data_IF_379337635014
#
_entry.id   IF_379337635014
#
_cell.length_a   1.000
_cell.length_b   1.000
_cell.length_c   1.000
_cell.angle_alpha   90.00
_cell.angle_beta   90.00
_cell.angle_gamma   90.00
#
_symmetry.space_group_name_H-M   'P 1'
#
loop_
_entity.id
_entity.type
_entity.pdbx_description
1 polymer ?
#
# COMPACT_ATOMS: atom_id res chain seq x y z
N UNK A 1 82.73 150.97 -14.08
CA UNK A 1 82.47 149.52 -15.52
C UNK A 1 82.87 148.60 -15.14
N UNK A 2 84.23 147.97 -14.06
CA UNK A 2 84.55 146.73 -14.06
C UNK A 2 83.73 145.70 -13.44
N UNK A 3 82.93 146.23 -11.76
CA UNK A 3 82.20 144.93 -11.74
C UNK A 3 81.07 144.82 -12.69
N UNK A 4 80.38 145.03 -13.54
CA UNK A 4 79.66 144.63 -13.97
C UNK A 4 80.54 143.72 -15.13
N UNK A 5 81.06 143.20 -15.81
CA UNK A 5 81.86 142.40 -16.14
C UNK A 5 81.92 141.03 -15.70
N UNK A 6 82.70 141.19 -13.93
CA UNK A 6 82.93 140.47 -12.79
C UNK A 6 81.40 139.79 -12.53
N UNK A 7 80.23 140.36 -12.82
CA UNK A 7 78.99 139.53 -12.45
C UNK A 7 78.59 138.87 -13.88
N UNK A 8 78.74 139.51 -14.97
CA UNK A 8 78.08 138.67 -16.09
C UNK A 8 78.55 137.45 -16.52
N UNK A 9 80.57 137.37 -16.31
CA UNK A 9 80.92 136.50 -16.39
C UNK A 9 80.72 135.24 -14.88
N UNK A 10 80.32 135.33 -13.66
CA UNK A 10 79.79 135.24 -12.55
C UNK A 10 78.59 134.43 -12.84
N UNK A 11 77.83 135.24 -13.41
CA UNK A 11 76.02 134.96 -13.60
C UNK A 11 76.66 133.66 -15.19
N UNK A 12 77.41 133.86 -16.06
CA UNK A 12 77.56 133.00 -16.91
C UNK A 12 77.77 131.48 -16.53
N UNK A 13 79.37 131.84 -15.57
CA UNK A 13 79.76 130.53 -15.33
C UNK A 13 78.80 129.51 -14.40
N UNK A 14 77.76 130.49 -13.34
CA UNK A 14 76.48 129.53 -12.98
C UNK A 14 75.38 129.32 -13.69
N UNK A 15 74.94 129.76 -14.62
CA UNK A 15 74.20 129.07 -15.77
C UNK A 15 74.77 128.05 -16.50
N UNK A 16 75.60 128.10 -16.36
CA UNK A 16 76.82 126.98 -17.25
C UNK A 16 76.74 125.51 -16.46
N UNK A 17 76.67 126.09 -14.98
CA UNK A 17 76.60 125.02 -14.08
C UNK A 17 75.05 124.55 -14.01
N UNK A 18 74.25 125.22 -13.50
CA UNK A 18 72.62 124.92 -13.47
C UNK A 18 72.54 123.68 -15.27
N UNK A 19 72.82 124.57 -16.17
CA UNK A 19 72.77 124.12 -17.49
C UNK A 19 73.17 122.62 -17.89
N UNK A 20 74.24 122.59 -17.19
CA UNK A 20 74.90 121.25 -17.42
C UNK A 20 74.93 120.32 -16.51
N UNK A 21 74.78 120.24 -15.01
CA UNK A 21 74.49 119.26 -14.30
C UNK A 21 73.58 119.61 -13.21
N UNK A 22 72.43 120.39 -13.51
CA UNK A 22 70.81 120.93 -12.87
C UNK A 22 69.67 120.22 -13.14
N UNK A 23 70.31 120.68 -14.87
CA UNK A 23 68.70 120.35 -16.20
C UNK A 23 68.81 118.97 -16.67
N UNK A 24 69.63 118.32 -16.48
CA UNK A 24 69.65 117.16 -17.05
C UNK A 24 69.18 115.79 -16.45
N UNK A 25 69.37 116.08 -14.87
CA UNK A 25 68.91 114.97 -13.64
C UNK A 25 67.24 115.62 -13.39
N UNK A 26 66.79 116.99 -13.30
CA UNK A 26 65.64 117.34 -13.49
C UNK A 26 64.27 116.96 -14.45
N UNK A 27 65.12 116.84 -16.23
CA UNK A 27 64.64 116.50 -16.98
C UNK A 27 64.15 115.30 -16.83
N UNK A 28 65.67 114.41 -17.10
CA UNK A 28 65.39 113.29 -16.54
C UNK A 28 64.02 112.76 -15.93
N UNK A 29 63.82 113.39 -14.63
CA UNK A 29 63.14 112.59 -13.83
C UNK A 29 61.83 113.68 -13.88
N UNK A 30 61.52 114.62 -14.77
CA UNK A 30 60.31 114.78 -15.59
C UNK A 30 59.94 113.90 -16.62
N UNK A 31 60.63 113.62 -17.54
CA UNK A 31 60.48 112.43 -18.25
C UNK A 31 59.87 111.27 -17.72
N UNK A 32 60.64 110.76 -17.02
CA UNK A 32 60.88 110.13 -16.19
C UNK A 32 59.35 109.45 -15.76
N UNK A 33 59.11 110.33 -14.67
CA UNK A 33 57.39 110.47 -14.28
C UNK A 33 56.74 110.89 -15.35
N UNK A 34 56.82 111.23 -16.30
CA UNK A 34 55.61 111.71 -17.40
C UNK A 34 55.33 110.36 -18.33
N UNK A 35 56.82 109.14 -18.55
CA UNK A 35 56.67 108.23 -19.01
C UNK A 35 56.01 107.16 -17.90
N UNK A 36 56.20 107.40 -16.43
CA UNK A 36 55.41 106.72 -15.44
C UNK A 36 53.76 106.65 -15.30
N UNK A 37 53.47 107.63 -16.21
CA UNK A 37 51.99 108.31 -15.77
C UNK A 37 51.26 107.55 -16.87
N UNK A 38 52.29 108.09 -18.57
CA UNK A 38 51.57 107.04 -20.07
C UNK A 38 51.35 105.96 -19.86
N UNK A 39 52.48 104.83 -18.74
CA UNK A 39 52.39 103.25 -18.42
C UNK A 39 51.30 102.90 -17.60
N UNK A 40 50.88 103.74 -16.60
CA UNK A 40 50.28 103.77 -16.10
C UNK A 40 48.66 103.92 -16.38
N UNK A 41 48.12 104.87 -17.23
CA UNK A 41 47.34 105.28 -18.09
C UNK A 41 47.21 104.04 -19.13
N UNK A 42 47.93 103.63 -20.13
CA UNK A 42 47.74 102.37 -20.77
C UNK A 42 47.53 101.13 -19.70
N UNK A 43 48.41 100.86 -19.09
CA UNK A 43 48.20 100.02 -17.88
C UNK A 43 46.60 99.81 -17.27
N UNK A 44 45.85 100.88 -17.31
CA UNK A 44 44.84 101.17 -16.62
C UNK A 44 43.99 100.90 -17.82
N UNK A 45 44.28 101.28 -18.74
CA UNK A 45 43.60 101.23 -20.61
C UNK A 45 42.95 99.71 -20.70
N UNK A 46 44.30 98.71 -20.66
CA UNK A 46 44.44 97.78 -20.98
C UNK A 46 43.83 96.55 -19.80
N UNK A 47 43.79 96.92 -18.59
CA UNK A 47 43.23 96.90 -17.58
C UNK A 47 41.69 96.44 -17.48
N UNK A 48 41.06 97.66 -18.09
CA UNK A 48 39.93 98.32 -18.36
C UNK A 48 39.51 97.31 -19.63
N UNK A 49 40.21 97.34 -20.94
CA UNK A 49 39.68 96.46 -21.79
C UNK A 49 39.91 94.87 -21.29
N UNK A 50 40.59 94.62 -20.45
CA UNK A 50 40.37 93.11 -19.76
C UNK A 50 39.14 92.76 -19.12
N UNK A 51 38.50 93.58 -18.07
CA UNK A 51 38.00 93.92 -17.54
C UNK A 51 36.48 93.88 -18.99
N UNK A 52 36.14 94.23 -19.70
CA UNK A 52 35.22 94.84 -20.27
C UNK A 52 35.47 93.05 -21.38
N UNK A 53 36.26 92.69 -21.77
CA UNK A 53 36.50 91.46 -22.01
C UNK A 53 36.37 89.96 -21.39
N UNK A 54 36.34 90.06 -20.17
CA UNK A 54 36.15 89.01 -18.98
C UNK A 54 34.42 89.01 -18.68
N UNK A 55 34.00 90.47 -18.55
CA UNK A 55 32.59 90.88 -18.34
C UNK A 55 31.99 90.55 -19.68
N UNK A 56 32.17 90.43 -20.17
CA UNK A 56 31.45 89.65 -21.87
C UNK A 56 31.58 88.60 -22.11
N UNK A 57 33.08 87.67 -22.07
CA UNK A 57 32.84 86.15 -21.39
C UNK A 57 32.14 85.68 -20.44
N UNK A 58 32.18 86.62 -19.71
CA UNK A 58 31.05 85.60 -18.08
C UNK A 58 29.95 86.02 -18.49
N UNK A 59 29.42 87.03 -19.04
CA UNK A 59 28.35 87.10 -19.63
C UNK A 59 27.70 85.91 -20.41
N UNK A 60 28.69 85.73 -21.55
CA UNK A 60 28.34 84.83 -22.91
C UNK A 60 28.16 83.55 -22.25
N UNK A 61 29.03 83.09 -21.30
CA UNK A 61 29.33 82.17 -20.43
C UNK A 61 27.59 81.51 -19.61
N UNK A 62 27.29 82.87 -19.12
CA UNK A 62 26.07 82.42 -18.23
C UNK A 62 24.69 82.74 -19.35
N UNK A 63 25.11 83.31 -20.38
CA UNK A 63 23.88 83.12 -21.16
C UNK A 63 24.24 81.47 -22.06
N UNK A 64 25.07 81.02 -22.35
CA UNK A 64 25.44 79.94 -22.66
C UNK A 64 25.59 78.65 -21.89
N UNK A 65 24.95 78.82 -20.49
CA UNK A 65 24.86 78.11 -19.80
C UNK A 65 23.00 77.89 -19.07
N UNK A 66 22.56 79.38 -19.18
CA UNK A 66 21.25 79.48 -19.36
C UNK A 66 20.58 78.40 -20.30
N UNK A 67 21.10 78.76 -21.85
CA UNK A 67 20.32 78.18 -22.69
C UNK A 67 20.63 76.89 -22.59
N UNK A 68 21.68 75.75 -22.01
CA UNK A 68 22.19 74.22 -21.71
C UNK A 68 21.34 74.00 -20.81
N UNK A 69 21.15 74.68 -19.74
CA UNK A 69 20.15 74.18 -18.41
C UNK A 69 18.49 73.90 -18.93
N UNK A 70 18.39 74.91 -20.03
CA UNK A 70 16.59 75.31 -20.74
C UNK A 70 17.03 73.61 -21.63
N UNK A 71 17.76 73.57 -22.10
CA UNK A 71 17.89 72.15 -22.88
C UNK A 71 17.54 70.52 -22.33
N UNK A 72 18.99 71.16 -21.27
CA UNK A 72 18.73 69.89 -20.61
C UNK A 72 17.24 69.73 -19.37
N UNK A 73 16.92 70.61 -18.91
CA UNK A 73 15.08 70.26 -18.23
C UNK A 73 14.76 70.08 -19.36
N UNK A 74 14.63 70.41 -20.73
CA UNK A 74 13.52 69.86 -21.20
C UNK A 74 13.75 68.31 -21.98
N UNK A 75 14.83 68.03 -21.84
CA UNK A 75 15.29 66.33 -22.12
C UNK A 75 14.61 66.02 -21.11
N UNK A 76 15.06 66.39 -19.71
CA UNK A 76 14.56 65.32 -18.38
C UNK A 76 13.19 65.54 -18.72
N UNK A 77 12.70 66.57 -19.04
CA UNK A 77 10.93 66.50 -19.26
C UNK A 77 10.58 65.53 -20.35
N UNK A 78 10.74 65.24 -21.33
CA UNK A 78 11.07 64.36 -22.18
C UNK A 78 11.08 63.09 -21.86
N UNK A 79 12.07 62.73 -21.22
CA UNK A 79 12.76 61.29 -20.16
C UNK A 79 11.59 61.36 -19.17
N UNK A 80 11.37 62.22 -18.39
CA UNK A 80 10.20 62.20 -17.23
C UNK A 80 8.77 61.35 -17.78
N UNK A 81 8.71 61.92 -19.48
CA UNK A 81 7.30 61.59 -20.36
C UNK A 81 7.54 60.04 -21.26
N UNK A 82 8.94 60.01 -20.89
CA UNK A 82 9.13 58.66 -21.54
C UNK A 82 9.04 57.33 -20.98
N UNK A 83 9.39 57.32 -19.18
CA UNK A 83 9.89 56.67 -18.28
C UNK A 83 7.95 56.31 -17.22
N UNK A 84 7.16 57.60 -17.66
CA UNK A 84 6.24 57.35 -17.32
C UNK A 84 4.88 56.75 -18.55
N UNK A 85 5.55 56.75 -19.53
CA UNK A 85 4.92 56.04 -20.54
C UNK A 85 5.13 54.42 -20.79
N UNK A 86 6.66 53.93 -20.59
CA UNK A 86 7.32 52.85 -20.14
C UNK A 86 6.55 52.46 -19.06
N UNK A 87 6.49 52.65 -17.55
CA UNK A 87 5.79 52.14 -16.50
C UNK A 87 4.06 52.04 -16.73
N UNK A 88 3.43 53.05 -17.52
CA UNK A 88 2.06 52.38 -17.67
C UNK A 88 2.16 51.44 -18.82
N UNK A 89 2.62 51.42 -19.58
CA UNK A 89 2.80 50.20 -20.44
C UNK A 89 3.41 48.83 -19.77
N UNK A 90 4.24 49.24 -18.72
CA UNK A 90 4.44 47.86 -18.06
C UNK A 90 3.09 47.18 -16.92
N UNK A 91 2.73 48.49 -16.70
CA UNK A 91 1.51 48.06 -15.98
C UNK A 91 0.74 47.47 -16.29
N UNK A 92 0.55 47.85 -17.84
CA UNK A 92 -0.63 47.24 -18.44
C UNK A 92 -0.46 45.60 -18.93
N UNK A 93 0.62 45.30 -19.12
CA UNK A 93 0.84 43.97 -19.33
C UNK A 93 0.97 43.02 -18.13
N UNK A 94 1.41 43.85 -16.93
CA UNK A 94 1.57 43.27 -15.14
C UNK A 94 -0.02 42.86 -15.45
N UNK A 95 -0.77 43.58 -15.60
CA UNK A 95 -2.30 44.05 -15.53
C UNK A 95 -3.20 42.41 -15.81
N UNK A 96 -2.70 42.76 -17.03
CA UNK A 96 -3.07 41.50 -18.55
C UNK A 96 -2.61 40.03 -17.88
N UNK A 97 -1.38 40.32 -17.30
CA UNK A 97 -0.47 39.07 -17.03
C UNK A 97 -1.26 38.08 -15.70
N UNK A 98 -1.61 39.30 -14.48
CA UNK A 98 -2.34 39.30 -13.36
C UNK A 98 -4.01 38.88 -13.58
N UNK A 99 -4.75 39.34 -14.80
CA UNK A 99 -5.62 39.08 -15.22
C UNK A 99 -6.09 37.36 -15.74
N UNK A 100 -4.85 37.36 -16.61
CA UNK A 100 -4.89 36.09 -17.45
C UNK A 100 -4.50 34.97 -16.79
N UNK A 101 -4.23 34.77 -15.69
CA UNK A 101 -3.48 34.13 -14.45
C UNK A 101 -4.93 34.11 -13.73
N UNK A 102 -5.65 35.09 -13.00
CA UNK A 102 -7.05 34.95 -12.57
C UNK A 102 -7.74 34.09 -13.14
N UNK A 103 -8.09 34.59 -14.53
CA UNK A 103 -8.88 33.64 -15.33
C UNK A 103 -8.56 31.73 -15.32
N UNK A 104 -7.59 32.09 -15.37
CA UNK A 104 -7.04 30.06 -15.39
C UNK A 104 -7.18 30.01 -13.95
N UNK A 105 -6.89 30.22 -13.07
CA UNK A 105 -7.72 29.84 -11.68
C UNK A 105 -8.64 30.08 -11.38
N UNK A 106 -9.75 30.41 -12.27
CA UNK A 106 -11.12 30.48 -11.99
C UNK A 106 -11.61 29.26 -12.64
N UNK A 107 -10.79 29.10 -13.49
CA UNK A 107 -11.47 27.89 -14.28
C UNK A 107 -10.89 26.72 -13.72
N UNK A 108 -9.61 26.46 -12.94
CA UNK A 108 -9.34 25.20 -12.56
C UNK A 108 -10.32 25.28 -10.96
N UNK A 109 -10.48 26.70 -10.37
CA UNK A 109 -11.87 25.84 -9.47
C UNK A 109 -12.84 25.71 -9.48
N UNK A 110 -13.68 26.08 -11.22
CA UNK A 110 -14.47 25.86 -11.55
C UNK A 110 -14.76 24.27 -11.95
N UNK A 111 -13.77 24.13 -12.29
CA UNK A 111 -13.50 22.07 -12.94
C UNK A 111 -13.07 21.02 -11.38
N UNK A 112 -12.47 21.75 -10.42
CA UNK A 112 -12.19 21.08 -9.22
C UNK A 112 -13.64 21.30 -8.71
N UNK A 113 -14.38 22.33 -8.62
CA UNK A 113 -15.72 22.34 -7.95
C UNK A 113 -16.86 21.50 -8.84
N UNK A 114 -16.91 21.34 -9.73
CA UNK A 114 -17.25 19.96 -10.31
C UNK A 114 -17.46 18.81 -10.79
N UNK A 115 -16.22 18.83 -9.97
CA UNK A 115 -15.60 17.20 -9.73
C UNK A 115 -15.92 17.30 -8.36
N UNK A 116 -15.78 18.08 -7.68
CA UNK A 116 -16.60 17.67 -6.08
C UNK A 116 -17.93 17.70 -6.19
N UNK A 117 -18.49 17.99 -6.91
CA UNK A 117 -20.09 17.99 -6.79
C UNK A 117 -20.54 16.59 -7.33
N UNK A 118 -19.82 16.32 -8.44
CA UNK A 118 -19.92 15.24 -9.27
C UNK A 118 -20.19 13.26 -7.87
N UNK A 119 -18.57 14.07 -7.64
CA UNK A 119 -18.37 13.06 -6.36
C UNK A 119 -19.27 12.80 -5.73
N UNK A 120 -19.65 14.26 -4.44
CA UNK A 120 -20.49 13.87 -3.70
C UNK A 120 -22.13 13.62 -4.05
N UNK A 121 -22.56 13.88 -5.31
CA UNK A 121 -23.89 13.89 -5.76
C UNK A 121 -23.94 11.98 -6.07
N UNK A 122 -22.53 11.48 -6.50
CA UNK A 122 -22.94 10.18 -6.87
C UNK A 122 -22.61 9.02 -5.73
N UNK A 123 -21.68 9.69 -4.49
CA UNK A 123 -21.94 9.05 -3.11
C UNK A 123 -23.30 8.97 -2.91
N UNK A 124 -24.09 10.45 -2.69
CA UNK A 124 -25.26 10.49 -2.36
C UNK A 124 -26.55 9.51 -3.37
N UNK A 125 -26.28 9.56 -4.28
CA UNK A 125 -26.97 8.62 -5.13
C UNK A 125 -26.71 6.77 -5.17
N UNK A 126 -25.92 6.61 -4.78
CA UNK A 126 -25.03 5.10 -4.44
C UNK A 126 -25.64 4.94 -2.83
N UNK A 127 -25.89 5.64 -2.06
CA UNK A 127 -26.47 5.72 -0.59
C UNK A 127 -27.87 6.00 -0.90
N UNK A 128 -28.37 6.78 -1.84
CA UNK A 128 -30.12 6.15 -1.73
C UNK A 128 -30.53 4.86 -2.79
N UNK A 129 -29.75 4.53 -3.82
CA UNK A 129 -30.08 3.38 -3.73
C UNK A 129 -29.39 2.09 -3.03
N UNK A 130 -28.35 2.24 -2.11
CA UNK A 130 -28.58 1.17 -1.11
C UNK A 130 -29.53 1.48 -0.18
N UNK A 131 -30.63 2.33 0.57
CA UNK A 131 -31.59 1.95 1.05
C UNK A 131 -32.80 1.79 0.47
N UNK A 132 -32.64 1.80 -0.97
CA UNK A 132 -33.79 1.41 -2.05
C UNK A 132 -33.68 0.28 -2.08
N UNK A 133 -32.51 -0.53 -2.19
CA UNK A 133 -32.20 -1.65 -2.30
C UNK A 133 -32.45 -2.55 -0.76
N UNK A 134 -32.18 -1.93 0.29
CA UNK A 134 -32.28 -2.61 1.67
C UNK A 134 -33.72 -2.69 1.89
N UNK A 135 -34.76 -1.74 1.33
CA UNK A 135 -36.09 -2.09 0.90
C UNK A 135 -36.45 -2.87 0.69
N UNK A 136 -36.30 -2.82 -0.66
CA UNK A 136 -36.85 -4.12 -1.45
C UNK A 136 -36.41 -5.58 -1.14
N UNK A 137 -35.19 -5.84 -0.59
CA UNK A 137 -35.17 -7.13 0.34
C UNK A 137 -35.19 -7.27 1.80
N UNK A 138 -35.94 -6.23 2.07
CA UNK A 138 -36.65 -6.63 3.35
C UNK A 138 -37.54 -7.60 3.11
N UNK A 139 -38.28 -8.11 1.91
CA UNK A 139 -39.59 -8.75 1.58
C UNK A 139 -38.76 -10.23 1.13
N UNK A 140 -39.20 -11.79 1.84
CA UNK A 140 -38.54 -12.61 1.51
C UNK A 140 -38.83 -12.88 0.38
N UNK A 141 -39.94 -12.77 -0.45
CA UNK A 141 -40.10 -12.95 -2.06
C UNK A 141 -38.91 -12.37 -3.00
N UNK A 142 -38.75 -11.08 -2.33
CA UNK A 142 -37.70 -10.60 -3.54
C UNK A 142 -36.15 -10.98 -2.73
N UNK A 143 -36.01 -11.29 -1.91
CA UNK A 143 -35.07 -11.92 -1.29
C UNK A 143 -34.40 -13.50 -2.36
N UNK A 144 -35.51 -14.12 -2.23
CA UNK A 144 -35.99 -15.93 -2.84
C UNK A 144 -35.28 -15.01 -3.95
N UNK A 145 -36.01 -14.38 -5.11
CA UNK A 145 -36.37 -13.90 -6.30
C UNK A 145 -34.45 -13.63 -6.60
N UNK A 146 -33.87 -13.13 -5.86
CA UNK A 146 -32.11 -12.67 -6.28
C UNK A 146 -31.68 -13.68 -5.92
N UNK A 147 -31.90 -14.98 -5.18
CA UNK A 147 -31.29 -16.05 -4.81
C UNK A 147 -31.44 -16.75 -6.59
N UNK A 148 -32.37 -16.53 -6.62
CA UNK A 148 -32.95 -17.63 -7.93
C UNK A 148 -32.44 -17.32 -8.99
N UNK A 149 -32.22 -15.51 -9.32
CA UNK A 149 -31.52 -15.02 -10.37
C UNK A 149 -29.82 -15.51 -10.20
N UNK A 150 -29.12 -15.40 -9.19
CA UNK A 150 -28.07 -16.04 -9.26
C UNK A 150 -27.64 -17.22 -9.40
N UNK A 151 -28.60 -18.17 -8.94
CA UNK A 151 -28.26 -19.39 -9.08
C UNK A 151 -28.58 -19.88 -10.89
N UNK A 152 -29.62 -18.95 -11.57
CA UNK A 152 -29.65 -18.78 -13.13
C UNK A 152 -28.07 -18.93 -13.58
N UNK A 153 -27.44 -17.31 -13.27
CA UNK A 153 -26.68 -16.71 -13.68
C UNK A 153 -25.22 -17.54 -13.63
N UNK A 154 -24.99 -18.74 -12.16
CA UNK A 154 -24.44 -19.14 -12.17
C UNK A 154 -24.45 -20.72 -12.80
N UNK A 155 -25.37 -21.39 -13.30
CA UNK A 155 -26.03 -21.87 -13.89
C UNK A 155 -25.28 -22.21 -15.35
N UNK A 156 -25.36 -20.74 -16.42
CA UNK A 156 -24.68 -20.42 -17.07
C UNK A 156 -22.98 -20.12 -17.14
N UNK A 157 -22.41 -20.29 -15.83
CA UNK A 157 -21.04 -19.97 -15.83
C UNK A 157 -20.12 -21.42 -15.49
N UNK A 158 -21.32 -22.70 -16.18
CA UNK A 158 -20.88 -24.05 -15.99
C UNK A 158 -19.99 -24.85 -17.05
N UNK A 159 -19.27 -23.84 -18.41
CA UNK A 159 -18.14 -24.62 -18.94
C UNK A 159 -16.54 -24.60 -18.02
N UNK A 160 -16.32 -24.52 -16.54
CA UNK A 160 -15.12 -24.18 -15.73
C UNK A 160 -14.74 -25.46 -15.02
N UNK A 161 -14.61 -26.27 -15.62
CA UNK A 161 -14.41 -27.75 -15.04
C UNK A 161 -12.83 -27.30 -13.55
N UNK A 162 -13.19 -26.69 -12.40
CA UNK A 162 -12.35 -26.46 -11.71
C UNK A 162 -11.80 -27.52 -11.43
N UNK A 163 -10.59 -28.06 -11.08
CA UNK A 163 -9.77 -29.22 -10.15
C UNK A 163 -9.63 -29.04 -8.59
N UNK A 164 -10.79 -29.62 -7.95
CA UNK A 164 -10.88 -29.35 -6.73
C UNK A 164 -9.63 -30.34 -6.07
N UNK A 165 -8.48 -30.13 -5.49
CA UNK A 165 -7.53 -31.10 -5.30
C UNK A 165 -8.01 -31.21 -3.63
N UNK A 166 -7.50 -31.96 -3.09
CA UNK A 166 -7.98 -32.95 -1.68
C UNK A 166 -6.89 -31.64 -0.78
N UNK A 167 -7.60 -31.48 0.29
CA UNK A 167 -7.31 -30.29 1.15
C UNK A 167 -5.49 -30.56 1.67
N UNK A 168 -5.14 -32.11 1.86
CA UNK A 168 -3.77 -32.34 2.08
C UNK A 168 -2.99 -31.72 1.32
N UNK A 169 -3.37 -32.21 0.07
CA UNK A 169 -2.55 -32.29 -0.84
C UNK A 169 -2.07 -30.92 -1.12
N UNK A 170 -3.03 -30.01 -1.17
CA UNK A 170 -2.40 -28.16 -1.72
C UNK A 170 -1.67 -27.70 -1.00
N UNK A 171 -1.25 -28.49 0.46
CA UNK A 171 -0.15 -27.81 1.59
C UNK A 171 1.60 -28.47 0.60
N UNK A 172 1.54 -29.49 -0.04
CA UNK A 172 2.71 -30.51 -0.14
C UNK A 172 3.00 -30.02 -1.88
N UNK A 173 4.54 -30.14 -1.29
CA UNK A 173 5.00 -30.36 -2.88
C UNK A 173 5.08 -31.69 -3.49
N UNK A 174 5.36 -31.81 -5.23
CA UNK A 174 5.21 -32.68 -6.28
C UNK A 174 5.11 -34.29 -5.31
N UNK A 175 6.65 -33.97 -4.83
CA UNK A 175 7.09 -35.68 -4.17
C UNK A 175 6.15 -36.05 -3.01
N UNK A 176 5.87 -35.08 -2.03
CA UNK A 176 5.15 -35.61 -1.10
C UNK A 176 3.47 -35.92 -1.58
N UNK A 177 3.21 -34.99 -2.58
CA UNK A 177 1.96 -35.28 -2.95
C UNK A 177 1.87 -36.51 -3.64
N UNK A 178 2.73 -36.89 -4.50
CA UNK A 178 2.81 -38.23 -5.00
C UNK A 178 3.00 -39.13 -3.84
N UNK A 179 3.82 -39.59 -2.99
CA UNK A 179 3.98 -39.91 -1.95
C UNK A 179 2.91 -40.73 -0.68
N UNK A 180 1.58 -39.27 -0.80
CA UNK A 180 0.56 -38.90 -0.08
C UNK A 180 -0.50 -39.69 -0.84
N UNK A 181 -0.48 -40.26 -1.78
CA UNK A 181 -1.36 -40.43 -2.76
C UNK A 181 -1.54 -41.91 -2.82
N UNK A 182 0.08 -42.95 -2.94
CA UNK A 182 0.70 -44.07 -3.30
C UNK A 182 0.15 -44.69 -1.66
N UNK A 183 0.26 -43.99 -0.65
CA UNK A 183 0.05 -44.27 1.20
C UNK A 183 -1.45 -44.28 1.32
N UNK A 184 -1.95 -43.16 0.46
CA UNK A 184 -3.33 -43.66 0.79
C UNK A 184 -4.19 -44.65 -0.14
N UNK A 185 -3.10 -45.19 -1.41
CA UNK A 185 -3.94 -46.40 -1.96
C UNK A 185 -3.69 -47.53 -0.98
N UNK A 186 -2.52 -48.04 -0.37
CA UNK A 186 -1.84 -48.92 0.19
C UNK A 186 -3.00 -49.00 1.50
N UNK A 187 -2.96 -47.99 2.20
CA UNK A 187 -4.33 -48.25 2.93
C UNK A 187 -5.46 -48.36 2.87
N UNK A 188 -5.96 -48.14 1.33
CA UNK A 188 -7.71 -48.45 1.13
C UNK A 188 -7.24 -49.98 0.95
N UNK A 189 -5.79 -50.36 0.34
CA UNK A 189 -6.43 -51.91 0.48
C UNK A 189 -6.00 -53.13 1.48
N UNK A 190 -5.32 -52.26 2.23
CA UNK A 190 -5.15 -52.80 4.04
C UNK A 190 -6.17 -52.89 4.44
N UNK A 191 -7.09 -51.40 4.49
CA UNK A 191 -8.29 -51.35 5.36
C UNK A 191 -9.49 -52.21 4.92
N UNK A 192 -9.60 -52.46 3.35
CA UNK A 192 -10.48 -53.97 3.26
C UNK A 192 -10.12 -55.41 3.72
N UNK A 193 -9.24 -55.39 4.41
CA UNK A 193 -9.06 -56.83 5.41
C UNK A 193 -9.30 -56.82 6.54
N UNK A 194 -9.60 -55.35 6.71
CA UNK A 194 -9.94 -54.87 8.33
C UNK A 194 -11.59 -55.29 8.85
N UNK A 195 -11.57 -55.22 9.83
CA UNK A 195 -12.44 -54.74 10.45
C UNK A 195 -12.86 -53.28 11.73
N UNK A 196 -13.81 -52.78 11.88
CA UNK A 196 -14.07 -51.54 12.25
C UNK A 196 -13.23 -51.81 13.85
N UNK A 197 -12.91 -52.97 14.39
CA UNK A 197 -12.28 -53.12 15.72
C UNK A 197 -10.49 -52.76 15.17
N UNK A 198 -10.04 -53.76 13.88
CA UNK A 198 -8.92 -53.25 13.54
C UNK A 198 -8.72 -51.71 13.16
N UNK A 199 -9.64 -51.40 12.21
CA UNK A 199 -9.27 -49.97 11.85
C UNK A 199 -9.46 -48.86 13.26
N UNK A 200 -9.82 -49.34 14.43
CA UNK A 200 -9.66 -48.45 15.40
C UNK A 200 -8.23 -48.40 15.96
N UNK A 201 -8.15 -49.70 15.85
CA UNK A 201 -6.65 -50.23 16.09
C UNK A 201 -5.28 -49.50 15.73
N UNK A 202 -5.62 -49.56 14.25
CA UNK A 202 -4.76 -48.67 13.16
C UNK A 202 -4.55 -47.33 13.43
N UNK A 203 -6.10 -46.20 13.78
CA UNK A 203 -5.56 -45.34 13.77
C UNK A 203 -5.02 -44.64 15.28
N UNK A 204 -5.40 -45.71 16.42
CA UNK A 204 -4.60 -45.16 17.58
C UNK A 204 -3.00 -45.62 17.53
N UNK A 205 -2.69 -47.10 17.13
CA UNK A 205 -1.47 -46.67 16.64
C UNK A 205 -0.44 -45.60 16.25
N UNK A 206 -1.13 -45.88 14.83
CA UNK A 206 -0.74 -44.60 14.03
C UNK A 206 -0.43 -43.48 14.78
N UNK A 207 -1.49 -43.00 15.57
CA UNK A 207 -1.41 -41.83 16.42
C UNK A 207 -0.30 -41.76 17.53
N UNK A 208 -0.21 -42.67 18.15
CA UNK A 208 1.33 -43.20 18.88
C UNK A 208 2.30 -43.32 18.54
N UNK A 209 2.35 -43.78 16.74
CA UNK A 209 3.50 -43.68 16.19
C UNK A 209 3.86 -42.09 15.62
N UNK A 210 2.76 -41.65 15.15
CA UNK A 210 2.87 -39.79 15.17
C UNK A 210 3.41 -39.39 16.27
N UNK A 211 2.84 -39.12 17.56
CA UNK A 211 3.45 -38.82 18.53
C UNK A 211 4.70 -39.21 18.88
N UNK A 212 5.23 -40.53 18.53
CA UNK A 212 6.91 -40.51 18.85
C UNK A 212 7.82 -39.55 17.75
N UNK A 213 7.30 -39.96 16.43
CA UNK A 213 7.98 -39.33 15.02
C UNK A 213 7.87 -37.96 15.18
N UNK A 214 7.04 -36.83 16.45
CA UNK A 214 6.53 -35.09 15.95
C UNK A 214 7.79 -35.16 17.60
N UNK A 215 7.95 -36.05 18.65
CA UNK A 215 8.95 -35.95 19.66
C UNK A 215 10.34 -35.99 19.13
N UNK A 216 10.71 -37.28 18.56
CA UNK A 216 12.54 -38.09 17.83
C UNK A 216 12.25 -37.48 16.87
N UNK A 217 12.60 -35.94 16.75
CA UNK A 217 13.20 -35.66 15.46
C UNK A 217 14.04 -36.25 14.54
N UNK A 218 15.34 -36.26 15.29
CA UNK A 218 16.85 -37.01 14.76
C UNK A 218 15.87 -38.70 14.23
N UNK A 219 14.76 -39.36 14.49
CA UNK A 219 14.26 -40.81 13.84
C UNK A 219 13.54 -40.31 12.78
N UNK A 220 12.86 -39.21 12.89
CA UNK A 220 12.25 -38.67 11.77
C UNK A 220 12.78 -38.23 10.61
N UNK A 221 13.81 -37.74 10.63
CA UNK A 221 14.95 -37.02 9.77
C UNK A 221 15.89 -38.66 9.44
N UNK A 222 16.29 -39.59 10.14
CA UNK A 222 16.84 -40.43 9.30
C UNK A 222 15.61 -41.38 8.10
N UNK A 223 14.34 -41.02 8.79
CA UNK A 223 13.36 -42.02 8.18
C UNK A 223 12.86 -40.84 6.63
N UNK A 224 12.99 -39.92 6.57
CA UNK A 224 12.80 -39.47 5.72
C UNK A 224 13.99 -38.81 4.70
N UNK A 225 15.14 -39.78 5.05
CA UNK A 225 16.67 -39.05 4.45
C UNK A 225 16.04 -39.77 2.62
N UNK A 226 16.43 -38.84 1.53
CA UNK A 226 15.94 -39.03 0.13
C UNK A 226 16.64 -40.08 -0.01
N UNK A 227 16.61 -41.29 -0.98
CA UNK A 227 17.16 -42.75 -1.19
C UNK A 227 16.28 -43.70 -1.86
N UNK A 228 17.15 -43.98 -2.65
CA UNK A 228 16.81 -45.16 -3.84
C UNK A 228 16.24 -46.20 -3.19
N UNK A 229 17.26 -46.70 -2.22
CA UNK A 229 17.18 -47.91 -1.66
C UNK A 229 16.11 -47.37 -0.07
N UNK A 230 14.69 -48.06 -0.03
CA UNK A 230 14.50 -47.26 1.48
C UNK A 230 14.80 -48.60 2.34
N UNK A 231 15.46 -49.63 2.28
CA UNK A 231 15.39 -50.87 3.13
C UNK A 231 15.99 -50.24 4.40
N UNK A 232 16.87 -49.84 4.22
CA UNK A 232 17.25 -49.27 5.94
C UNK A 232 16.87 -48.50 6.70
N UNK A 233 15.61 -47.39 5.60
CA UNK A 233 14.51 -47.00 6.42
C UNK A 233 13.55 -47.63 6.87
N UNK A 234 13.44 -48.75 5.89
CA UNK A 234 11.88 -49.96 6.75
C UNK A 234 12.27 -50.85 7.95
N UNK A 235 13.72 -50.91 7.84
CA UNK A 235 14.48 -52.19 8.95
C UNK A 235 14.29 -50.99 9.99
N UNK A 236 14.59 -49.64 10.01
CA UNK A 236 14.82 -49.08 11.30
C UNK A 236 13.37 -48.38 12.09
N UNK A 237 12.46 -48.48 11.10
CA UNK A 237 10.87 -48.45 11.32
C UNK A 237 10.53 -49.79 12.37
N UNK A 238 10.28 -50.92 11.50
CA UNK A 238 10.63 -52.28 12.05
C UNK A 238 10.82 -52.36 13.35
N UNK A 239 12.17 -52.36 13.50
CA UNK A 239 12.96 -52.79 14.81
C UNK A 239 12.36 -51.35 16.15
N UNK A 240 11.78 -49.86 15.65
CA UNK A 240 11.36 -49.28 16.75
C UNK A 240 10.15 -49.71 17.43
N UNK A 241 9.12 -49.81 16.16
CA UNK A 241 7.75 -50.07 16.62
C UNK A 241 7.19 -52.13 17.04
N UNK A 242 8.67 -52.61 16.65
CA UNK A 242 8.76 -54.48 16.73
C UNK A 242 7.99 -54.19 18.50
N UNK A 243 6.87 -55.26 17.95
CA UNK A 243 5.98 -56.05 19.55
C UNK A 243 5.17 -54.51 19.70
N UNK A 244 5.04 -53.60 19.38
CA UNK A 244 4.24 -52.38 20.16
C UNK A 244 2.98 -52.01 19.19
N UNK A 245 3.23 -52.26 17.71
CA UNK A 245 2.04 -52.23 17.09
C UNK A 245 1.74 -53.44 16.21
N UNK A 246 0.51 -53.64 15.80
CA UNK A 246 -0.20 -54.75 14.83
C UNK A 246 0.72 -54.86 13.69
N UNK A 247 0.56 -55.89 12.81
CA UNK A 247 0.77 -56.36 11.45
C UNK A 247 0.56 -54.69 10.39
N UNK A 248 -0.87 -55.04 10.61
CA UNK A 248 -1.80 -54.38 9.61
C UNK A 248 -0.59 -52.46 9.47
N UNK A 249 -0.53 -51.89 10.78
CA UNK A 249 0.37 -50.85 11.47
C UNK A 249 1.31 -50.76 10.51
N UNK A 250 1.69 -51.63 10.96
CA UNK A 250 3.55 -52.21 10.59
C UNK A 250 3.71 -51.92 9.17
N UNK A 251 2.27 -52.49 8.17
CA UNK A 251 2.76 -52.48 7.11
C UNK A 251 2.44 -51.16 6.35
N UNK A 252 0.95 -50.51 7.20
CA UNK A 252 1.37 -48.89 6.44
C UNK A 252 2.71 -48.23 6.73
N UNK A 253 3.42 -48.28 7.91
CA UNK A 253 4.69 -47.43 8.27
C UNK A 253 5.30 -48.08 7.32
N UNK A 254 5.87 -49.28 7.24
CA UNK A 254 6.63 -49.76 6.17
C UNK A 254 6.74 -48.94 4.78
N UNK A 255 5.05 -48.70 4.35
CA UNK A 255 4.68 -48.05 2.97
C UNK A 255 5.53 -46.47 3.21
N UNK A 256 4.54 -46.02 4.10
CA UNK A 256 5.04 -44.66 4.37
C UNK A 256 6.40 -44.15 4.34
N UNK A 257 7.76 -45.07 5.22
CA UNK A 257 8.75 -44.91 5.37
C UNK A 257 9.36 -45.52 3.93
N UNK A 258 8.80 -45.89 2.93
CA UNK A 258 9.30 -46.40 1.55
C UNK A 258 9.41 -45.55 0.36
N UNK A 259 8.36 -44.17 0.61
CA UNK A 259 8.02 -42.83 0.18
C UNK A 259 9.13 -42.23 0.11
N UNK A 260 8.96 -40.80 -0.91
CA UNK A 260 9.82 -40.25 -0.81
C UNK A 260 8.81 -38.68 -0.54
N UNK A 261 9.40 -38.08 0.96
CA UNK A 261 8.91 -36.60 1.48
C UNK A 261 9.74 -35.77 1.16
N UNK A 262 9.06 -34.69 0.90
CA UNK A 262 10.31 -33.14 0.16
C UNK A 262 10.41 -32.61 1.68
N UNK A 263 9.48 -32.94 3.10
CA UNK A 263 9.94 -32.46 4.12
C UNK A 263 9.71 -33.10 5.56
N UNK A 264 10.67 -33.39 6.49
CA UNK A 264 10.50 -34.33 7.62
C UNK A 264 8.87 -34.47 8.15
N UNK A 265 8.59 -32.87 7.81
CA UNK A 265 7.05 -33.05 8.66
C UNK A 265 6.20 -34.04 8.19
N UNK A 266 6.64 -33.73 6.54
CA UNK A 266 5.17 -34.59 5.51
C UNK A 266 4.89 -35.92 5.97
N UNK A 267 6.32 -36.41 6.07
CA UNK A 267 5.91 -37.97 6.79
C UNK A 267 4.64 -38.24 7.75
N UNK A 268 4.96 -37.30 9.14
CA UNK A 268 4.35 -37.33 10.51
C UNK A 268 2.97 -36.74 10.05
N UNK A 269 2.44 -35.81 8.75
CA UNK A 269 1.45 -35.36 8.43
C UNK A 269 0.74 -36.68 7.42
N UNK A 270 1.27 -37.44 6.93
CA UNK A 270 0.78 -38.52 6.12
C UNK A 270 0.52 -39.48 6.96
N UNK A 271 0.87 -40.26 8.26
CA UNK A 271 0.96 -41.03 8.93
C UNK A 271 -0.52 -40.54 9.91
N UNK A 272 -0.49 -39.08 10.18
CA UNK A 272 -1.85 -38.35 10.87
C UNK A 272 -3.15 -38.60 9.91
N UNK A 273 -2.74 -38.29 8.56
CA UNK A 273 -3.89 -38.52 7.86
C UNK A 273 -4.60 -40.04 7.33
N UNK A 274 -3.42 -40.90 7.55
CA UNK A 274 -4.12 -42.41 7.19
C UNK A 274 -4.81 -42.57 8.27
N UNK A 275 -4.00 -42.26 10.20
CA UNK A 275 -5.05 -42.72 11.23
C UNK A 275 -6.06 -41.92 11.20
N UNK A 276 -6.21 -40.56 10.43
CA UNK A 276 -7.96 -40.21 10.63
C UNK A 276 -8.64 -40.65 9.20
N UNK A 277 -8.58 -41.20 8.47
CA UNK A 277 -8.56 -42.09 6.94
C UNK A 277 -9.07 -43.50 7.89
N UNK A 278 -8.55 -44.21 9.09
CA UNK A 278 -9.08 -45.32 9.40
C UNK A 278 -10.38 -44.99 10.26
N UNK A 279 -10.09 -43.56 11.40
CA UNK A 279 -11.76 -44.13 11.90
C UNK A 279 -12.55 -43.16 10.75
N UNK A 280 -12.22 -42.19 10.13
CA UNK A 280 -13.49 -42.18 8.93
C UNK A 280 -13.98 -42.83 8.46
N UNK A 281 -13.36 -44.55 8.12
CA UNK A 281 -13.83 -45.72 7.23
C UNK A 281 -14.36 -46.47 8.38
N UNK A 282 -14.29 -46.52 9.84
CA UNK A 282 -15.07 -47.04 10.70
C UNK A 282 -16.50 -46.22 10.48
N UNK A 283 -16.96 -44.63 10.54
CA UNK A 283 -17.78 -44.24 10.67
C UNK A 283 -18.43 -44.34 8.86
N UNK A 284 -18.35 -44.30 7.83
CA UNK A 284 -18.62 -44.64 6.81
C UNK A 284 -19.16 -46.48 6.76
N UNK A 285 -18.50 -47.20 7.29
CA UNK A 285 -18.84 -48.84 7.38
C UNK A 285 -19.79 -48.52 8.28
N UNK A 286 -20.11 -47.95 9.27
CA UNK A 286 -21.12 -47.85 10.37
C UNK A 286 -22.54 -47.06 9.97
N UNK A 287 -22.31 -46.64 8.84
CA UNK A 287 -23.75 -45.24 8.19
C UNK A 287 -23.47 -44.22 9.19
N UNK A 288 -22.46 -43.45 10.01
CA UNK A 288 -22.70 -42.38 10.58
C UNK A 288 -21.62 -41.24 9.79
N UNK A 289 -21.12 -41.16 8.51
CA UNK A 289 -20.73 -39.90 8.07
C UNK A 289 -20.93 -38.78 8.10
N UNK A 290 -22.12 -39.11 8.00
CA UNK A 290 -23.11 -36.93 7.56
C UNK A 290 -23.26 -36.72 9.40
N UNK A 291 -23.38 -37.69 10.62
CA UNK A 291 -23.40 -36.95 11.56
C UNK A 291 -21.95 -37.15 12.15
N UNK A 292 -21.00 -37.76 11.35
CA UNK A 292 -19.69 -37.51 12.42
C UNK A 292 -19.06 -35.69 11.31
N UNK A 293 -19.44 -35.57 10.03
CA UNK A 293 -19.55 -34.34 9.53
C UNK A 293 -19.88 -33.36 9.96
N UNK A 294 -20.98 -33.50 10.44
CA UNK A 294 -22.18 -32.29 10.88
C UNK A 294 -21.46 -31.98 12.28
N UNK A 295 -21.09 -32.61 12.83
CA UNK A 295 -20.58 -33.31 14.12
C UNK A 295 -19.16 -31.88 13.96
N UNK A 296 -18.04 -32.50 13.51
CA UNK A 296 -16.89 -31.82 13.10
C UNK A 296 -17.20 -30.01 12.82
N UNK A 297 -17.99 -29.94 12.00
CA UNK A 297 -18.35 -28.70 11.38
C UNK A 297 -19.07 -27.56 12.25
N UNK A 298 -19.83 -28.59 13.21
CA UNK A 298 -20.29 -27.73 14.70
C UNK A 298 -19.30 -27.31 15.54
N UNK A 299 -18.37 -27.90 15.67
CA UNK A 299 -17.25 -27.84 16.57
C UNK A 299 -16.23 -27.24 16.36
N UNK A 300 -16.05 -26.90 14.48
CA UNK A 300 -15.08 -26.05 14.03
C UNK A 300 -15.84 -24.60 14.17
N UNK A 301 -17.23 -24.50 14.33
CA UNK A 301 -17.86 -22.67 14.48
C UNK A 301 -17.79 -22.71 15.75
N UNK A 302 -18.07 -23.98 16.65
CA UNK A 302 -17.70 -23.36 17.97
C UNK A 302 -16.30 -22.70 18.52
N UNK A 303 -15.71 -23.32 17.76
CA UNK A 303 -13.87 -22.66 18.39
C UNK A 303 -13.70 -21.36 17.47
N UNK A 304 -14.50 -20.92 16.31
CA UNK A 304 -14.19 -19.55 15.77
C UNK A 304 -14.90 -18.67 16.33
N UNK A 305 -15.92 -18.93 16.92
CA UNK A 305 -17.09 -17.88 17.73
C UNK A 305 -16.33 -17.92 19.27
N UNK A 306 -15.43 -19.21 19.51
CA UNK A 306 -14.78 -18.75 21.19
C UNK A 306 -13.48 -19.02 20.81
N UNK A 307 -12.45 -17.67 20.22
CA UNK A 307 -11.35 -17.54 20.38
C UNK A 307 -10.51 -18.07 21.42
N UNK A 308 -11.07 -17.87 22.44
CA UNK A 308 -10.24 -18.06 23.91
C UNK A 308 -10.12 -19.58 24.15
N UNK A 309 -11.10 -20.50 23.60
CA UNK A 309 -11.25 -22.26 23.41
C UNK A 309 -9.98 -22.50 22.68
N UNK A 310 -10.29 -21.94 21.47
CA UNK A 310 -9.28 -22.44 20.62
C UNK A 310 -7.84 -21.96 21.27
N UNK A 311 -7.69 -20.71 21.22
CA UNK A 311 -6.12 -20.47 21.80
C UNK A 311 -5.65 -21.84 23.35
N UNK A 312 -6.46 -21.83 24.40
CA UNK A 312 -6.48 -23.19 25.03
C UNK A 312 -6.28 -24.56 24.57
N UNK A 313 -6.84 -24.54 23.75
CA UNK A 313 -6.63 -26.06 22.78
C UNK A 313 -5.45 -25.83 22.11
N UNK A 314 -4.93 -25.26 21.57
CA UNK A 314 -3.61 -24.37 20.66
C UNK A 314 -2.16 -24.71 21.51
N UNK A 315 -2.70 -24.15 22.94
CA UNK A 315 -1.43 -24.20 23.99
C UNK A 315 -0.61 -25.34 24.13
N UNK A 316 0.78 -25.34 23.01
CA UNK A 316 1.63 -26.49 23.15
C UNK A 316 2.51 -26.51 23.92
N UNK A 317 2.58 -25.77 25.07
CA UNK A 317 3.11 -25.25 26.48
C UNK A 317 2.85 -26.46 27.20
N UNK A 318 1.50 -26.62 26.96
CA UNK A 318 0.20 -27.12 28.27
C UNK A 318 0.48 -28.85 27.69
N UNK A 319 0.53 -29.46 28.71
CA UNK A 319 0.74 -31.50 27.93
C UNK A 319 -0.40 -31.17 27.40
N UNK A 320 -0.53 -32.47 26.79
CA UNK A 320 -1.42 -32.51 25.41
C UNK A 320 -2.70 -32.91 26.11
N UNK A 321 -2.67 -34.34 27.47
CA UNK A 321 -3.68 -34.31 28.39
C UNK A 321 -4.36 -33.66 29.19
N UNK A 322 -4.05 -32.71 29.27
CA UNK A 322 -4.66 -31.22 30.14
C UNK A 322 -5.32 -30.80 29.20
N UNK A 323 -5.15 -30.65 27.21
CA UNK A 323 -5.44 -30.28 26.40
C UNK A 323 -7.01 -30.95 26.15
N UNK A 324 -6.45 -32.24 26.27
CA UNK A 324 -7.71 -33.23 25.62
C UNK A 324 -9.00 -33.32 26.84
N UNK A 325 -8.55 -33.20 28.39
CA UNK A 325 -9.53 -33.54 29.24
C UNK A 325 -10.32 -32.09 29.23
N UNK A 326 -9.48 -30.42 28.82
CA UNK A 326 -10.45 -29.45 28.47
C UNK A 326 -11.50 -29.94 26.95
N UNK A 327 -11.03 -30.25 25.61
CA UNK A 327 -11.49 -30.77 24.86
C UNK A 327 -12.85 -31.72 25.34
N UNK A 328 -12.25 -32.73 26.16
CA UNK A 328 -13.92 -33.60 26.63
C UNK A 328 -14.62 -32.77 27.47
N UNK A 329 -14.36 -32.10 28.68
CA UNK A 329 -15.09 -31.27 29.27
C UNK A 329 -16.09 -30.21 28.46
N UNK A 330 -15.91 -29.96 27.45
CA UNK A 330 -16.48 -29.16 26.23
C UNK A 330 -17.51 -29.82 25.65
N UNK A 331 -17.11 -31.13 24.91
CA UNK A 331 -18.29 -32.15 24.38
C UNK A 331 -19.09 -32.78 25.42
N UNK A 332 -18.42 -33.09 26.60
CA UNK A 332 -19.54 -33.25 27.88
C UNK A 332 -19.90 -32.42 28.33
N UNK A 333 -20.47 -30.96 28.12
CA UNK A 333 -21.24 -30.13 27.83
C UNK A 333 -22.15 -29.82 26.93
N UNK A 334 -22.34 -30.22 25.71
CA UNK A 334 -22.50 -30.26 24.57
C UNK A 334 -24.04 -30.35 24.89
N UNK A 335 -25.04 -29.83 24.17
CA UNK A 335 -26.65 -30.67 24.21
C UNK A 335 -26.54 -31.56 23.17
N UNK A 336 -26.78 -32.94 23.42
CA UNK A 336 -26.48 -33.96 22.64
C UNK A 336 -25.32 -34.91 23.07
N UNK A 337 -25.84 -35.89 22.53
CA UNK A 337 -24.93 -36.88 22.19
C UNK A 337 -23.57 -37.20 21.32
N UNK A 338 -22.18 -37.01 21.53
CA UNK A 338 -21.26 -36.77 20.48
C UNK A 338 -20.82 -37.92 19.98
N UNK A 339 -20.41 -38.36 18.84
CA UNK A 339 -20.16 -39.67 18.42
C UNK A 339 -18.87 -39.98 18.76
N UNK A 340 -19.12 -41.27 19.27
CA UNK A 340 -17.74 -41.97 19.72
C UNK A 340 -16.48 -41.60 18.82
N UNK A 341 -16.59 -41.44 17.65
CA UNK A 341 -15.78 -41.04 16.27
C UNK A 341 -14.95 -39.85 16.62
N UNK A 342 -16.17 -38.55 16.69
CA UNK A 342 -15.77 -37.17 16.45
C UNK A 342 -14.74 -37.20 17.81
N UNK A 343 -15.02 -37.48 18.86
CA UNK A 343 -14.74 -37.76 20.43
C UNK A 343 -13.05 -38.00 20.14
N UNK A 344 -13.18 -39.25 19.61
CA UNK A 344 -11.46 -39.97 18.98
C UNK A 344 -10.76 -39.07 17.92
N UNK A 345 -11.17 -38.41 17.02
CA UNK A 345 -10.74 -37.66 16.13
C UNK A 345 -10.26 -36.03 16.05
N UNK A 346 -11.46 -35.28 17.14
CA UNK A 346 -11.04 -34.36 17.70
C UNK A 346 -9.45 -34.47 18.93
N UNK A 347 -9.77 -35.50 20.03
CA UNK A 347 -8.30 -36.17 20.94
C UNK A 347 -7.21 -36.24 20.35
N UNK A 348 -7.52 -36.88 18.98
CA UNK A 348 -5.95 -37.10 18.01
C UNK A 348 -5.72 -36.29 17.43
N UNK A 349 -6.50 -34.99 16.81
CA UNK A 349 -5.98 -33.78 16.77
C UNK A 349 -5.44 -32.89 17.59
N UNK A 350 -5.63 -32.93 18.50
CA UNK A 350 -5.52 -31.94 19.66
C UNK A 350 -4.02 -32.40 20.16
N UNK A 351 -3.87 -34.11 20.29
CA UNK A 351 -2.63 -35.06 20.88
C UNK A 351 -1.48 -34.56 19.63
N UNK A 352 -1.57 -34.70 18.49
CA UNK A 352 -0.85 -34.38 17.23
C UNK A 352 -0.71 -33.15 16.90
N UNK A 353 -1.22 -31.72 17.58
CA UNK A 353 -1.03 -30.64 17.48
C UNK A 353 0.27 -29.65 17.69
N UNK A 354 1.01 -30.26 16.59
CA UNK A 354 2.47 -29.78 16.95
C UNK A 354 2.64 -28.08 16.53
N UNK A 355 1.92 -27.30 17.44
CA UNK A 355 2.13 -25.70 17.48
C UNK A 355 1.39 -25.06 16.21
N UNK A 356 0.36 -25.99 15.81
CA UNK A 356 -0.51 -25.40 14.99
C UNK A 356 -1.76 -24.85 15.84
N UNK A 357 -2.36 -23.87 14.99
CA UNK A 357 -3.73 -23.44 15.67
C UNK A 357 -4.84 -25.05 15.52
N UNK A 358 -6.00 -24.76 16.71
CA UNK A 358 -6.64 -25.57 17.03
C UNK A 358 -7.56 -25.48 16.24
N UNK A 359 -7.89 -24.18 15.93
CA UNK A 359 -9.34 -23.99 14.88
C UNK A 359 -9.06 -24.21 13.52
N UNK A 360 -7.70 -23.97 13.12
CA UNK A 360 -7.29 -24.33 11.69
C UNK A 360 -7.43 -25.57 11.43
N UNK A 361 -6.42 -26.46 12.50
CA UNK A 361 -6.36 -28.24 12.78
C UNK A 361 -7.85 -28.69 12.50
N UNK A 362 -8.68 -28.22 13.42
CA UNK A 362 -10.24 -28.69 13.55
C UNK A 362 -11.27 -28.21 12.14
N UNK A 363 -10.98 -26.87 11.68
CA UNK A 363 -11.73 -26.95 10.13
C UNK A 363 -11.16 -28.03 8.88
N UNK A 364 -10.09 -27.95 9.79
CA UNK A 364 -9.11 -28.63 8.46
C UNK A 364 -9.31 -30.43 8.77
N UNK A 365 -9.67 -31.19 9.69
CA UNK A 365 -10.49 -31.84 9.90
C UNK A 365 -11.69 -32.49 9.50
N UNK A 366 -12.45 -31.69 9.31
CA UNK A 366 -13.83 -31.36 8.92
C UNK A 366 -13.89 -31.44 7.32
N UNK A 367 -12.92 -30.32 6.67
CA UNK A 367 -13.11 -30.26 5.23
C UNK A 367 -12.24 -31.91 4.80
N UNK A 368 -11.22 -32.67 5.25
CA UNK A 368 -10.92 -34.37 4.98
C UNK A 368 -12.10 -35.26 5.11
N UNK A 369 -12.74 -34.84 6.23
CA UNK A 369 -14.10 -36.06 6.50
C UNK A 369 -14.84 -35.48 5.39
N UNK A 370 -15.01 -34.58 4.78
CA UNK A 370 -16.45 -34.50 3.50
C UNK A 370 -15.18 -34.69 2.49
N UNK A 371 -13.87 -34.18 1.73
CA UNK A 371 -13.33 -34.95 0.51
C UNK A 371 -13.67 -36.00 0.54
N UNK A 372 -13.49 -36.86 1.70
CA UNK A 372 -13.13 -38.27 1.67
C UNK A 372 -14.39 -38.80 0.66
N UNK A 373 -15.91 -38.80 0.83
CA UNK A 373 -16.66 -38.80 -0.20
C UNK A 373 -16.68 -38.84 -1.44
N UNK A 374 -15.27 -38.11 -2.03
CA UNK A 374 -15.45 -37.52 -3.44
C UNK A 374 -16.25 -35.88 -3.24
N UNK A 375 -16.43 -35.90 -2.15
CA UNK A 375 -17.97 -34.18 -2.22
C UNK A 375 -16.58 -32.72 -1.82
N UNK A 376 -17.01 -32.09 -2.47
CA UNK A 376 -15.99 -30.62 -2.05
C UNK A 376 -17.62 -30.22 -1.55
N UNK A 377 -16.86 -29.23 0.13
CA UNK A 377 -17.60 -28.17 0.87
C UNK A 377 -18.05 -26.77 -0.02
N UNK A 378 -19.33 -26.80 -0.31
CA UNK A 378 -19.12 -24.99 -0.27
C UNK A 378 -19.99 -24.42 0.86
N UNK A 379 -18.68 -23.69 1.15
CA UNK A 379 -19.78 -22.58 2.09
C UNK A 379 -20.62 -21.97 1.70
N UNK A 380 -21.58 -21.50 1.95
CA UNK A 380 -22.45 -20.56 1.31
C UNK A 380 -22.92 -19.74 2.24
N UNK A 381 -22.44 -18.47 1.72
CA UNK A 381 -23.43 -17.10 2.75
C UNK A 381 -24.52 -16.35 2.13
N UNK A 382 -25.66 -16.36 2.97
CA UNK A 382 -26.90 -15.42 2.56
C UNK A 382 -27.53 -15.18 3.13
N UNK A 383 -28.42 -13.92 3.12
CA UNK A 383 -29.31 -12.92 3.67
C UNK A 383 -30.40 -13.55 4.73
N UNK A 384 -31.01 -14.87 3.75
CA UNK A 384 -31.60 -15.64 4.75
C UNK A 384 -31.45 -17.36 4.35
N UNK A 385 -32.24 -18.19 5.11
CA UNK A 385 -32.17 -19.61 5.04
C UNK A 385 -32.64 -19.63 3.61
N UNK A 386 -32.42 -20.82 2.87
CA UNK A 386 -32.50 -21.56 1.21
C UNK A 386 -33.34 -22.34 1.39
N UNK A 387 -34.68 -22.14 0.72
CA UNK A 387 -35.16 -23.27 0.41
C UNK A 387 -34.76 -24.52 0.00
N UNK A 388 -35.85 -25.86 0.32
CA UNK A 388 -34.50 -26.88 0.08
C UNK A 388 -34.86 -26.97 -1.65
N UNK A 389 -35.59 -26.71 -1.72
CA UNK A 389 -35.55 -26.42 -3.97
C UNK A 389 -34.20 -25.80 -4.31
N UNK A 390 -34.19 -24.37 -3.63
CA UNK A 390 -32.88 -23.66 -3.44
C UNK A 390 -31.52 -24.40 -3.36
N UNK A 391 -31.50 -25.26 -2.09
CA UNK A 391 -30.69 -25.64 -1.61
C UNK A 391 -30.31 -27.50 -2.40
N UNK A 392 -31.07 -27.57 -2.61
CA UNK A 392 -30.71 -28.92 -4.54
C UNK A 392 -30.07 -28.18 -5.54
N UNK A 393 -31.04 -27.17 -6.12
CA UNK A 393 -30.81 -26.51 -7.43
C UNK A 393 -28.81 -25.90 -7.17
N UNK A 394 -28.80 -25.38 -5.82
CA UNK A 394 -27.00 -24.53 -5.45
C UNK A 394 -26.12 -26.04 -5.76
N UNK A 395 -26.55 -27.32 -5.23
CA UNK A 395 -25.76 -28.88 -5.02
C UNK A 395 -25.55 -28.76 -6.64
N UNK A 396 -26.86 -29.03 -7.14
CA UNK A 396 -26.21 -30.09 -8.73
C UNK A 396 -25.86 -29.19 -9.25
N UNK A 397 -25.61 -27.78 -9.49
CA UNK A 397 -25.23 -27.09 -9.88
C UNK A 397 -23.52 -26.60 -9.97
N UNK A 398 -23.13 -26.38 -8.68
CA UNK A 398 -21.69 -26.50 -8.03
C UNK A 398 -21.25 -27.58 -8.62
N UNK A 399 -22.05 -28.93 -8.23
CA UNK A 399 -21.28 -30.20 -8.78
C UNK A 399 -21.37 -30.12 -10.04
N UNK A 400 -21.84 -29.64 -10.88
CA UNK A 400 -21.34 -29.62 -12.53
C UNK A 400 -19.98 -28.39 -12.70
N UNK A 401 -20.18 -27.63 -12.11
CA UNK A 401 -18.96 -27.27 -12.01
C UNK A 401 -17.91 -27.29 -11.72
N UNK A 402 -17.69 -27.66 -10.63
CA UNK A 402 -16.58 -28.32 -10.16
C UNK A 402 -16.17 -30.13 -10.65
N UNK A 403 -17.33 -30.85 -10.93
CA UNK A 403 -17.17 -32.07 -11.43
C UNK A 403 -16.99 -33.27 -10.32
N UNK A 404 -17.72 -32.68 -9.34
CA UNK A 404 -17.43 -33.71 -7.90
C UNK A 404 -18.96 -33.24 -6.91
N UNK A 405 -19.74 -34.23 -6.41
CA UNK A 405 -20.57 -34.18 -5.58
C UNK A 405 -20.43 -33.37 -4.92
N UNK A 406 -21.23 -31.98 -4.18
CA UNK A 406 -20.72 -30.83 -3.55
C UNK A 406 -21.88 -30.75 -2.31
N UNK A 407 -21.46 -30.71 -1.30
CA UNK A 407 -21.92 -30.63 0.41
C UNK A 407 -22.18 -28.91 0.41
N UNK A 408 -23.72 -28.30 0.18
CA UNK A 408 -23.65 -26.74 0.57
C UNK A 408 -23.57 -26.65 2.38
N UNK A 409 -22.78 -25.97 2.65
CA UNK A 409 -23.02 -25.42 4.10
C UNK A 409 -23.31 -24.11 4.05
N UNK A 410 -24.50 -23.84 4.07
CA UNK A 410 -25.08 -22.59 4.88
C UNK A 410 -24.50 -21.87 5.73
N UNK A 411 -24.89 -20.06 5.28
CA UNK A 411 -24.38 -19.24 7.30
C UNK A 411 -25.07 -18.40 6.31
N UNK A 412 -26.03 -18.05 7.06
CA UNK A 412 -27.06 -16.96 7.67
C UNK A 412 -26.41 -15.80 7.96
N UNK A 413 -25.99 -14.32 7.14
CA UNK A 413 -25.69 -13.40 7.41
C UNK A 413 -26.22 -11.95 6.83
N UNK A 414 -27.44 -11.30 7.62
CA UNK A 414 -27.96 -10.42 6.79
C UNK A 414 -27.48 -9.12 6.45
N UNK A 415 -25.89 -8.97 6.62
CA UNK A 415 -25.29 -8.07 6.02
C UNK A 415 -25.23 -8.29 4.65
N UNK A 416 -25.17 -8.83 3.89
CA UNK A 416 -25.19 -9.49 2.58
C UNK A 416 -26.25 -8.63 1.73
N UNK A 417 -27.46 -8.33 1.81
CA UNK A 417 -28.71 -8.08 2.06
C UNK A 417 -29.69 -8.61 1.16
N UNK A 418 -28.56 -9.70 0.19
CA UNK A 418 -29.52 -10.84 -1.10
C UNK A 418 -28.36 -11.09 -1.60
N UNK A 419 -28.78 -12.17 -2.32
CA UNK A 419 -27.99 -13.36 -3.21
C UNK A 419 -26.91 -13.72 -2.52
N UNK A 420 -25.97 -14.62 -2.87
CA UNK A 420 -25.12 -15.38 -2.23
C UNK A 420 -23.94 -14.86 -2.72
N UNK A 421 -23.16 -15.63 -1.59
CA UNK A 421 -21.29 -15.71 -1.50
C UNK A 421 -21.25 -17.28 -1.40
N UNK A 422 -20.88 -17.36 -2.38
CA UNK A 422 -20.31 -19.11 -2.25
C UNK A 422 -18.70 -19.20 -2.19
N UNK A 423 -17.75 -19.58 -0.98
CA UNK A 423 -16.56 -20.04 -1.23
C UNK A 423 -16.42 -21.56 -1.78
N UNK A 424 -15.58 -22.04 -2.26
CA UNK A 424 -14.85 -23.04 -2.76
C UNK A 424 -13.67 -23.38 -2.99
N UNK A 425 -12.93 -24.42 -1.33
CA UNK A 425 -11.12 -23.82 -1.36
C UNK A 425 -10.80 -22.82 -1.62
N UNK A 426 -9.98 -22.15 -2.46
CA UNK A 426 -9.43 -21.29 -2.56
C UNK A 426 -10.72 -20.12 -4.17
N UNK A 427 -11.03 -20.58 -4.17
CA UNK A 427 -12.63 -19.38 -5.31
C UNK A 427 -13.20 -19.61 -4.42
N UNK A 428 -13.65 -17.56 -5.12
CA UNK A 428 -15.14 -17.01 -4.39
C UNK A 428 -15.68 -16.91 -5.43
N UNK A 429 -16.88 -17.00 -5.61
CA UNK A 429 -17.74 -16.40 -6.17
C UNK A 429 -18.75 -15.49 -5.61
N UNK A 430 -18.62 -14.77 -6.04
CA UNK A 430 -19.65 -13.35 -4.80
C UNK A 430 -20.74 -12.56 -5.74
N UNK A 431 -21.90 -13.35 -5.64
CA UNK A 431 -23.23 -12.70 -5.97
C UNK A 431 -23.97 -11.71 -5.18
N UNK A 432 -23.13 -11.29 -4.15
CA UNK A 432 -23.91 -10.39 -3.16
C UNK A 432 -24.10 -9.31 -3.61
N UNK A 433 -25.55 -8.46 -3.09
CA UNK A 433 -26.01 -7.28 -3.56
C UNK A 433 -25.05 -6.02 -2.39
N UNK A 434 -24.43 -6.82 -1.63
CA UNK A 434 -23.79 -5.68 -0.59
C UNK A 434 -22.50 -5.24 -1.85
N UNK A 435 -21.63 -6.66 -2.02
CA UNK A 435 -20.58 -6.14 -3.10
C UNK A 435 -20.80 -5.83 -4.40
N UNK A 436 -21.90 -5.72 -4.70
CA UNK A 436 -22.41 -5.09 -6.32
C UNK A 436 -22.58 -3.61 -5.90
N UNK A 437 -23.19 -3.23 -4.58
CA UNK A 437 -22.94 -1.48 -3.88
C UNK A 437 -21.52 -0.86 -3.53
N UNK A 438 -21.17 -1.89 -3.03
CA UNK A 438 -19.41 -1.70 -2.50
C UNK A 438 -18.85 -1.37 -4.39
N UNK A 439 -19.01 -2.02 -5.05
CA UNK A 439 -18.24 -1.84 -6.33
C UNK A 439 -18.83 -1.14 -7.08
N UNK A 440 -20.40 -0.21 -6.65
CA UNK A 440 -20.86 1.09 -7.72
C UNK A 440 -20.74 1.92 -7.27
N UNK A 441 -19.80 1.59 -5.77
CA UNK A 441 -19.41 2.92 -4.53
C UNK A 441 -18.20 3.03 -5.30
N UNK A 442 -17.28 2.26 -5.51
CA UNK A 442 -15.76 2.65 -6.32
C UNK A 442 -15.52 3.11 -7.57
N UNK A 443 -16.95 2.82 -8.21
CA UNK A 443 -16.96 3.32 -9.62
C UNK A 443 -17.14 5.03 -9.43
N UNK A 444 -17.31 5.79 -8.88
CA UNK A 444 -18.10 6.86 -8.68
C UNK A 444 -16.93 7.81 -9.43
N UNK A 445 -17.15 8.26 -10.14
CA UNK A 445 -16.09 9.42 -10.95
C UNK A 445 -15.58 10.12 -10.21
N UNK A 446 -13.90 10.12 -10.32
CA UNK A 446 -13.11 11.11 -9.56
C UNK A 446 -13.57 12.46 -9.82
#
# INVERSE_FOLDING_TARGET
MSTFIGQLIGFAAIVFLVVRYVVPPVRNLMAARQNTVRQQLDDAAKAADRLTESTAAHSKAVQAAESEAEQVVEEAKVDAERITEQLRAQAEVESARITGQGARQVELLRTQLARQLRLELGHESVRQARELVRNYVADADQQATTVDRFLDELDEMAPASADVQYPLLSKLRSSSREALANLSDRFTAIAKDLDNAGLTTVSGELVSVGQLLGREAVVTRYLTVPAEDASPRVRLIERLVSGKVGDATLEVLRSAVSERWSANADLVAAIEHVSRQALLEVAERDGKVDEVEDQLFRFSRVLDVQPRLAILLGDYVVPAEQRVALLRKVLDGASGQVNPIVVSLLTQTIELLSGQSAEEAIQFLAEVAVARRGEVIASVSAAADLSDAQRTRLAEVLSRIYGHPVTVHLQVDAELLGGLLIAVADEVIDGTLSSRLAAAEAQVPD
#
